data_IF_146397479432
#
_entry.id   IF_146397479432
#
_cell.length_a   1.000
_cell.length_b   1.000
_cell.length_c   1.000
_cell.angle_alpha   90.00
_cell.angle_beta   90.00
_cell.angle_gamma   90.00
#
_symmetry.space_group_name_H-M   'P 1'
#
loop_
_entity.id
_entity.type
_entity.pdbx_description
1 polymer ?
#
# COMPACT_ATOMS: atom_id res chain seq x y z
N UNK A 1 -16.45 -1.23 -19.83
CA UNK A 1 -15.14 -0.15 -19.39
C UNK A 1 -14.87 -0.36 -17.79
N UNK A 2 -14.03 -1.63 -17.22
CA UNK A 2 -13.55 -1.54 -16.01
C UNK A 2 -12.45 -2.76 -15.58
N UNK A 3 -11.53 -3.61 -16.93
CA UNK A 3 -10.47 -4.14 -16.61
C UNK A 3 -9.10 -3.79 -16.23
N UNK A 4 -9.40 -2.60 -15.50
CA UNK A 4 -8.05 -1.91 -14.91
C UNK A 4 -8.01 -1.75 -13.59
N UNK A 5 -9.21 -1.59 -12.66
CA UNK A 5 -9.76 -1.54 -11.19
C UNK A 5 -9.46 -3.06 -11.00
N UNK A 6 -9.96 -3.86 -11.05
CA UNK A 6 -9.73 -4.94 -10.70
C UNK A 6 -8.45 -6.09 -10.56
N UNK A 7 -7.24 -5.49 -11.15
CA UNK A 7 -6.03 -6.17 -11.17
C UNK A 7 -5.57 -5.22 -9.90
N UNK A 8 -6.10 -3.68 -9.50
CA UNK A 8 -5.12 -3.35 -8.53
C UNK A 8 -5.61 -3.73 -7.31
N UNK A 9 -7.17 -4.05 -7.11
CA UNK A 9 -8.04 -4.76 -6.14
C UNK A 9 -7.25 -6.01 -5.57
N UNK A 10 -7.15 -6.95 -6.49
CA UNK A 10 -6.83 -8.08 -6.40
C UNK A 10 -5.38 -7.62 -5.71
N UNK A 11 -4.77 -6.78 -6.41
CA UNK A 11 -2.73 -6.72 -5.66
C UNK A 11 -2.66 -6.53 -4.44
N UNK A 12 -3.64 -5.01 -3.95
CA UNK A 12 -4.25 -5.42 -2.69
C UNK A 12 -4.82 -6.00 -1.24
N UNK A 13 -5.33 -6.61 -2.28
CA UNK A 13 -5.79 -7.62 -1.56
C UNK A 13 -5.26 -9.25 -1.09
N UNK A 14 -3.81 -9.01 -2.00
CA UNK A 14 -2.89 -10.44 -1.68
C UNK A 14 -1.78 -9.47 -0.26
N UNK A 15 -2.32 -8.08 -0.27
CA UNK A 15 -1.22 -7.53 0.73
C UNK A 15 -1.93 -7.68 2.45
N UNK A 16 -1.00 -7.67 3.20
CA UNK A 16 -1.52 -8.04 4.79
C UNK A 16 -2.24 -6.24 4.81
N UNK A 17 -3.51 -6.72 5.74
CA UNK A 17 -4.25 -6.00 5.97
C UNK A 17 -3.88 -4.63 6.68
N UNK A 18 -2.68 -4.79 7.06
CA UNK A 18 -1.61 -3.36 7.80
C UNK A 18 -1.28 -2.83 7.14
N UNK A 19 -0.79 -3.81 6.20
CA UNK A 19 0.15 -3.19 4.83
C UNK A 19 -0.95 -2.17 3.90
N UNK A 20 -1.20 -2.91 3.74
CA UNK A 20 -3.02 -2.16 2.29
C UNK A 20 -3.10 -0.98 3.01
N UNK A 21 -3.48 -1.47 4.21
CA UNK A 21 -4.27 0.15 5.03
C UNK A 21 -3.30 1.48 4.63
N UNK A 22 -1.93 1.12 5.41
CA UNK A 22 -1.12 1.91 5.62
C UNK A 22 -0.72 3.07 3.64
N UNK A 23 -0.83 1.76 2.81
CA UNK A 23 -0.74 2.26 1.49
C UNK A 23 -2.01 3.38 1.07
N UNK A 24 -2.95 2.53 1.57
CA UNK A 24 -4.85 3.66 1.01
C UNK A 24 -4.48 4.81 1.74
N UNK A 25 -4.11 4.67 3.07
CA UNK A 25 -3.85 6.31 3.86
C UNK A 25 -2.87 6.97 3.22
N UNK A 26 -1.45 6.85 2.67
CA UNK A 26 -0.72 7.33 1.81
C UNK A 26 -0.90 7.41 0.74
N UNK A 27 -1.66 6.73 -0.32
CA UNK A 27 -2.04 7.09 -1.92
C UNK A 27 -2.79 8.03 -2.24
N UNK A 28 -4.68 7.16 -0.94
CA UNK A 28 -5.84 7.32 -1.11
C UNK A 28 -6.21 8.78 -0.31
N UNK A 29 -5.35 8.90 0.89
CA UNK A 29 -5.97 10.08 2.10
C UNK A 29 -4.95 10.85 1.99
N UNK A 30 -4.09 10.55 0.92
CA UNK A 30 -2.88 12.08 0.85
C UNK A 30 -2.25 11.88 2.32
N UNK A 31 -2.96 10.88 3.36
CA UNK A 31 -1.94 11.02 4.53
C UNK A 31 -0.05 11.33 4.44
N UNK A 32 0.17 11.71 5.33
CA UNK A 32 2.02 11.86 5.54
C UNK A 32 2.34 10.73 6.28
N UNK A 33 3.40 10.38 6.60
CA UNK A 33 4.01 9.06 7.05
C UNK A 33 4.16 9.41 8.68
N UNK A 34 3.76 10.69 8.83
CA UNK A 34 3.62 11.37 10.52
C UNK A 34 2.07 10.59 10.67
N UNK A 35 1.17 11.75 10.06
CA UNK A 35 0.14 11.37 10.14
C UNK A 35 -0.40 9.64 10.55
N UNK A 36 -0.12 9.25 10.03
CA UNK A 36 -0.13 7.56 9.63
C UNK A 36 0.33 6.23 11.02
N UNK A 37 1.56 7.01 11.12
CA UNK A 37 2.12 6.29 12.39
C UNK A 37 1.39 6.78 13.79
N UNK A 38 1.13 8.15 13.55
CA UNK A 38 0.24 8.90 14.82
C UNK A 38 -1.34 7.93 14.95
N UNK A 39 -2.20 8.08 13.88
CA UNK A 39 -3.27 7.20 13.53
C UNK A 39 -3.44 5.70 13.89
N UNK A 40 -2.23 4.88 13.37
CA UNK A 40 -1.90 3.73 13.79
C UNK A 40 -1.07 3.49 15.06
N UNK A 41 -0.80 4.06 15.79
CA UNK A 41 -0.17 4.13 16.90
C UNK A 41 1.22 3.18 16.91
N UNK A 42 1.81 3.15 15.52
CA UNK A 42 2.96 2.76 15.47
C UNK A 42 4.66 3.31 14.99
N UNK A 43 5.61 2.80 14.99
CA UNK A 43 6.80 3.79 14.74
C UNK A 43 6.58 4.44 13.41
N UNK A 44 7.55 5.37 13.14
CA UNK A 44 7.72 5.86 11.80
C UNK A 44 8.38 5.01 10.65
N UNK A 45 9.51 4.19 11.13
CA UNK A 45 9.89 3.14 10.24
C UNK A 45 9.78 2.03 9.93
N UNK A 46 8.37 1.61 11.12
CA UNK A 46 6.99 0.55 10.63
C UNK A 46 6.71 0.87 9.85
N UNK A 47 6.05 1.81 9.60
CA UNK A 47 5.01 3.12 8.46
C UNK A 47 5.90 3.22 7.22
N UNK A 48 7.31 2.81 6.98
CA UNK A 48 8.22 2.78 5.87
C UNK A 48 8.44 1.35 5.31
N UNK A 49 8.52 0.89 6.63
CA UNK A 49 8.83 -0.81 6.09
C UNK A 49 7.54 -1.51 5.10
N UNK A 50 6.16 -1.03 5.85
CA UNK A 50 5.16 -1.58 4.89
C UNK A 50 4.73 -1.07 3.77
N UNK A 51 5.15 0.73 3.57
CA UNK A 51 5.44 1.25 2.60
C UNK A 51 6.15 0.80 1.41
N UNK A 52 7.54 0.17 1.75
CA UNK A 52 8.30 -0.14 1.09
C UNK A 52 7.76 -1.95 0.05
N UNK A 53 6.94 -2.25 1.55
CA UNK A 53 6.54 -3.86 0.72
C UNK A 53 5.37 -4.03 0.18
N UNK A 54 4.00 -2.81 0.46
CA UNK A 54 3.36 -2.53 -0.51
C UNK A 54 3.84 -1.86 -1.96
N UNK A 55 5.18 -1.76 -1.98
CA UNK A 55 5.49 -0.69 -3.62
C UNK A 55 6.06 -2.00 -4.29
N UNK A 56 6.81 -2.76 -3.44
CA UNK A 56 7.59 -3.72 -3.91
C UNK A 56 6.34 -4.79 -4.57
N UNK A 57 5.53 -5.31 -3.44
CA UNK A 57 4.46 -6.13 -3.91
C UNK A 57 3.54 -6.00 -5.14
N UNK A 58 3.61 -4.51 -5.50
CA UNK A 58 2.59 -4.05 -6.17
C UNK A 58 3.68 -3.99 -7.86
N UNK A 59 5.22 -3.41 -7.54
CA UNK A 59 5.95 -3.99 -8.84
C UNK A 59 5.86 -4.95 -9.41
N UNK A 60 5.94 -6.27 -8.38
CA UNK A 60 5.84 -7.30 -8.55
C UNK A 60 4.71 -7.55 -9.65
N UNK A 61 3.58 -7.62 -9.05
CA UNK A 61 2.51 -7.56 -9.55
C UNK A 61 1.88 -6.92 -10.71
N UNK A 62 2.71 -5.86 -10.91
CA UNK A 62 2.70 -4.97 -12.42
C UNK A 62 3.82 -5.16 -13.47
N UNK A 63 4.71 -5.79 -12.61
CA UNK A 63 6.16 -5.68 -13.62
C UNK A 63 6.12 -7.22 -14.38
N UNK A 64 5.07 -8.00 -13.99
CA UNK A 64 5.05 -9.05 -15.35
C UNK A 64 4.52 -8.66 -16.25
N UNK A 65 4.82 -7.67 -17.00
CA UNK A 65 4.74 -7.43 -18.45
C UNK A 65 6.01 -5.94 -18.65
N UNK A 66 7.64 -7.27 -18.97
CA UNK A 66 8.02 -6.18 -19.71
C UNK A 66 8.75 -7.02 -20.54
#
# INVERSE_FOLDING_TARGET
MEETTGRFETALAQLPEKTAGIFRMNRFEKKSYRQIHQELGIALPTVDYHMMKALAHLRTVFADRA
#
